data_IF_836190519792
#
_entry.id   IF_836190519792
#
_cell.length_a   1.000
_cell.length_b   1.000
_cell.length_c   1.000
_cell.angle_alpha   90.00
_cell.angle_beta   90.00
_cell.angle_gamma   90.00
#
_symmetry.space_group_name_H-M   'P 1'
#
loop_
_entity.id
_entity.type
_entity.pdbx_description
1 polymer ?
#
# COMPACT_ATOMS: atom_id res chain seq x y z
N UNK A 1 -7.26 -20.18 15.72
CA UNK A 1 -6.52 -19.57 16.48
C UNK A 1 -5.27 -19.77 14.88
N UNK A 2 -4.62 -18.14 14.98
CA UNK A 2 -3.75 -18.27 14.76
C UNK A 2 -2.05 -18.81 15.10
N UNK A 3 -1.38 -19.50 14.74
CA UNK A 3 -0.09 -19.67 15.98
C UNK A 3 0.31 -18.37 15.80
N UNK A 4 1.51 -18.25 17.10
CA UNK A 4 1.83 -17.51 17.26
C UNK A 4 2.99 -17.02 16.46
N UNK A 5 2.98 -15.74 16.02
CA UNK A 5 4.31 -15.05 14.87
C UNK A 5 5.53 -14.93 15.70
N UNK A 6 6.84 -15.64 15.77
CA UNK A 6 7.80 -15.34 16.08
C UNK A 6 8.19 -14.17 15.31
N UNK A 7 8.70 -13.09 15.61
CA UNK A 7 8.58 -11.98 15.24
C UNK A 7 10.40 -12.08 15.32
N UNK A 8 11.56 -12.17 13.93
CA UNK A 8 12.47 -12.08 14.14
C UNK A 8 13.66 -11.13 13.83
N UNK A 9 13.12 -10.34 12.75
CA UNK A 9 13.74 -8.48 13.29
C UNK A 9 12.70 -8.08 12.07
N UNK A 10 12.74 -6.20 13.21
CA UNK A 10 12.16 -5.06 12.52
C UNK A 10 12.97 -4.50 12.19
N UNK A 11 12.85 -3.37 10.76
CA UNK A 11 13.56 -2.10 10.32
C UNK A 11 12.45 -1.14 9.80
N UNK A 12 12.46 0.05 10.03
CA UNK A 12 11.92 0.90 9.24
C UNK A 12 12.45 1.06 7.57
N UNK A 13 11.79 1.04 6.63
CA UNK A 13 11.68 1.24 5.40
C UNK A 13 11.08 2.78 4.66
N UNK A 14 10.64 2.86 5.66
CA UNK A 14 9.78 4.91 5.02
C UNK A 14 9.36 4.97 6.44
N UNK A 15 8.98 6.87 6.44
CA UNK A 15 8.77 7.12 7.57
C UNK A 15 7.06 6.74 8.29
N UNK A 16 7.69 5.92 9.36
CA UNK A 16 6.07 5.45 9.98
C UNK A 16 5.92 3.65 9.27
N UNK A 17 6.51 3.22 8.35
CA UNK A 17 6.64 1.87 7.17
C UNK A 17 7.81 1.70 8.20
N UNK A 18 7.20 -0.34 8.43
CA UNK A 18 8.46 -0.95 8.53
C UNK A 18 8.14 -2.12 8.29
N UNK A 19 9.39 -3.30 8.16
CA UNK A 19 9.41 -4.46 7.83
C UNK A 19 9.48 -5.19 8.57
N UNK A 20 8.68 -6.31 8.80
CA UNK A 20 8.67 -7.35 9.79
C UNK A 20 9.21 -8.75 9.15
N UNK A 21 10.13 -9.43 9.66
CA UNK A 21 10.31 -10.51 9.04
C UNK A 21 10.10 -11.45 10.54
N UNK A 22 9.41 -12.50 9.77
CA UNK A 22 8.46 -13.64 10.82
C UNK A 22 8.00 -14.99 10.85
N UNK A 23 8.59 -15.63 11.81
CA UNK A 23 8.00 -17.30 11.33
C UNK A 23 6.58 -17.28 11.76
N UNK A 24 5.84 -17.80 10.96
CA UNK A 24 4.75 -18.50 10.86
C UNK A 24 4.02 -19.86 10.56
N UNK A 25 3.98 -20.80 11.11
CA UNK A 25 3.76 -22.03 11.08
C UNK A 25 5.05 -22.81 10.57
N UNK A 26 6.10 -22.18 11.24
CA UNK A 26 7.49 -22.84 10.83
C UNK A 26 8.15 -22.35 9.39
N UNK A 27 7.20 -21.26 8.61
CA UNK A 27 8.02 -20.58 7.38
C UNK A 27 8.09 -18.99 7.72
N UNK A 28 9.41 -18.66 7.05
CA UNK A 28 9.59 -17.42 7.42
C UNK A 28 8.64 -16.72 5.94
N UNK A 29 8.34 -15.54 6.57
CA UNK A 29 7.47 -14.32 5.88
C UNK A 29 7.90 -12.87 6.05
N UNK A 30 7.72 -12.45 4.90
CA UNK A 30 7.81 -10.67 5.03
C UNK A 30 6.56 -10.26 5.30
N UNK A 31 6.95 -9.10 5.88
CA UNK A 31 5.19 -7.67 6.14
C UNK A 31 5.84 -6.81 6.00
N UNK A 32 5.24 -5.50 5.24
CA UNK A 32 5.40 -4.49 5.28
C UNK A 32 4.03 -4.00 5.83
N UNK A 33 4.51 -2.98 6.97
CA UNK A 33 3.39 -2.51 8.54
C UNK A 33 3.58 -1.39 7.97
N UNK A 34 2.31 -1.04 7.59
CA UNK A 34 1.76 0.31 6.78
C UNK A 34 0.82 0.91 7.87
N UNK A 35 0.74 1.79 8.03
CA UNK A 35 0.08 2.69 9.10
C UNK A 35 -1.74 1.91 8.98
N UNK A 36 -1.97 1.64 10.17
CA UNK A 36 -3.19 0.49 10.72
C UNK A 36 -4.55 2.00 10.52
N UNK A 37 -5.68 1.68 9.08
CA UNK A 37 -6.53 2.46 9.17
C UNK A 37 -7.97 1.89 10.22
N UNK A 38 -8.57 2.81 10.90
CA UNK A 38 -9.76 2.06 11.53
C UNK A 38 -10.92 2.33 10.41
N UNK A 39 -12.26 1.43 10.93
CA UNK A 39 -12.85 1.02 9.91
C UNK A 39 -13.42 2.50 9.25
N UNK A 40 -13.82 3.34 10.17
CA UNK A 40 -14.43 4.98 9.66
C UNK A 40 -12.94 5.42 8.54
N UNK A 41 -12.02 5.20 8.81
CA UNK A 41 -10.87 5.73 7.89
C UNK A 41 -10.90 4.84 6.88
N UNK A 42 -10.88 3.74 6.75
CA UNK A 42 -11.00 2.55 5.17
C UNK A 42 -12.42 3.26 4.52
N UNK A 43 -13.78 3.68 4.98
CA UNK A 43 -14.50 3.76 4.63
C UNK A 43 -14.54 5.29 3.93
N UNK A 44 -13.88 6.01 4.53
CA UNK A 44 -13.44 7.78 4.35
C UNK A 44 -12.11 7.18 3.34
N UNK A 45 -11.20 6.94 2.92
CA UNK A 45 -10.40 6.57 1.74
C UNK A 45 -10.83 6.09 0.64
N UNK A 46 -12.10 5.12 0.98
CA UNK A 46 -13.04 4.47 0.00
C UNK A 46 -13.69 5.52 -0.70
N UNK A 47 -14.33 6.01 -0.25
CA UNK A 47 -15.49 7.84 0.08
C UNK A 47 -14.08 8.48 -1.34
N UNK A 48 -13.12 8.82 -0.25
CA UNK A 48 -12.34 9.52 -0.87
C UNK A 48 -12.00 9.20 -2.70
N UNK A 49 -11.91 8.25 -3.16
CA UNK A 49 -10.97 7.37 -4.11
C UNK A 49 -12.37 7.36 -5.13
N UNK A 50 -13.57 7.27 -4.69
CA UNK A 50 -14.77 7.81 -5.42
C UNK A 50 -14.74 9.22 -6.03
N UNK A 51 -15.09 9.88 -4.86
CA UNK A 51 -14.83 11.07 -5.14
C UNK A 51 -14.16 11.67 -6.29
N UNK A 52 -12.50 11.18 -6.10
CA UNK A 52 -11.51 11.89 -6.62
C UNK A 52 -11.51 11.41 -8.30
N UNK A 53 -11.87 9.75 -8.54
CA UNK A 53 -12.34 9.51 -9.68
C UNK A 53 -13.82 10.38 -10.69
N UNK A 54 -14.62 10.69 -9.76
CA UNK A 54 -15.71 11.23 -10.16
C UNK A 54 -14.94 12.84 -10.45
N UNK A 55 -14.22 12.83 -9.64
CA UNK A 55 -13.60 14.61 -9.73
C UNK A 55 -12.43 14.74 -11.15
N UNK A 56 -11.62 13.33 -11.63
CA UNK A 56 -10.83 13.29 -12.59
C UNK A 56 -10.71 12.72 -13.41
N UNK A 57 -12.29 12.31 -14.34
CA UNK A 57 -12.74 11.41 -15.05
C UNK A 57 -11.66 11.07 -16.51
N UNK A 58 -11.39 9.80 -15.59
CA UNK A 58 -10.12 9.04 -17.12
C UNK A 58 -8.62 9.98 -16.92
N UNK A 59 -8.48 10.55 -16.00
CA UNK A 59 -7.37 11.38 -15.93
C UNK A 59 -6.48 10.25 -14.59
N UNK A 60 -5.59 10.12 -14.87
CA UNK A 60 -4.73 9.66 -13.67
C UNK A 60 -4.35 10.76 -13.37
N UNK A 61 -3.90 11.08 -11.87
CA UNK A 61 -3.55 12.22 -11.06
C UNK A 61 -1.89 12.25 -12.03
N UNK A 62 -1.44 13.43 -12.05
CA UNK A 62 0.03 13.74 -12.73
C UNK A 62 0.64 13.01 -11.70
N UNK A 63 1.96 12.81 -11.51
CA UNK A 63 2.62 12.01 -10.77
C UNK A 63 3.86 13.48 -9.54
N UNK A 64 3.02 14.36 -8.88
CA UNK A 64 3.07 14.83 -8.57
C UNK A 64 1.96 14.97 -7.29
N UNK A 65 2.83 15.18 -5.71
CA UNK A 65 2.40 15.02 -4.70
C UNK A 65 1.34 16.08 -4.09
N UNK A 66 2.05 17.55 -4.69
CA UNK A 66 1.43 18.75 -4.78
C UNK A 66 0.19 18.96 -5.21
N UNK A 67 0.15 18.59 -6.52
CA UNK A 67 -1.11 18.15 -7.20
C UNK A 67 -2.01 17.40 -6.87
N UNK A 68 -1.77 16.39 -6.20
CA UNK A 68 -2.68 15.08 -5.69
C UNK A 68 -3.14 15.53 -4.31
N UNK A 69 -2.70 16.02 -3.66
CA UNK A 69 -2.92 16.93 -2.35
C UNK A 69 -4.18 18.18 -2.89
N UNK A 70 -4.04 18.77 -3.71
CA UNK A 70 -5.03 19.74 -4.01
C UNK A 70 -5.74 19.34 -4.41
N UNK A 71 -6.29 18.28 -5.32
CA UNK A 71 -7.15 17.64 -6.11
C UNK A 71 -7.96 16.46 -5.01
N UNK A 72 -6.92 16.28 -4.25
CA UNK A 72 -8.01 15.16 -3.00
C UNK A 72 -8.87 16.35 -2.03
N UNK A 73 -8.67 17.48 -1.84
CA UNK A 73 -8.99 18.53 -0.90
C UNK A 73 -10.31 18.63 -2.36
N UNK A 74 -9.74 19.75 -3.03
CA UNK A 74 -11.02 19.73 -3.73
C UNK A 74 -12.41 19.13 -3.86
N UNK A 75 -11.86 17.62 -4.22
CA UNK A 75 -12.70 16.44 -4.16
C UNK A 75 -13.50 16.35 -3.25
N UNK A 76 -12.67 16.09 -1.98
CA UNK A 76 -13.56 15.93 -0.39
C UNK A 76 -14.14 17.38 0.00
N UNK A 77 -14.05 18.59 -1.05
CA UNK A 77 -15.03 19.53 -0.63
C UNK A 77 -16.21 19.52 -1.95
N UNK A 78 -16.11 18.98 -2.99
CA UNK A 78 -16.72 19.23 -3.83
C UNK A 78 -18.04 17.85 -4.06
N UNK A 79 -17.35 16.63 -3.18
CA UNK A 79 -18.49 15.38 -2.76
C UNK A 79 -18.92 15.11 -1.40
N UNK A 80 -18.52 16.53 -0.65
CA UNK A 80 -18.95 16.47 0.49
C UNK A 80 -18.23 15.39 1.67
N UNK A 81 -16.97 15.05 1.25
CA UNK A 81 -16.40 13.95 1.93
C UNK A 81 -15.84 14.70 3.49
N UNK A 82 -16.33 13.89 4.45
CA UNK A 82 -15.25 14.32 5.98
C UNK A 82 -14.07 13.54 6.01
N UNK A 83 -13.28 14.07 6.20
CA UNK A 83 -11.88 13.60 6.41
C UNK A 83 -10.99 14.71 7.80
N UNK A 84 -11.29 13.77 8.93
CA UNK A 84 -10.49 14.17 9.67
C UNK A 84 -9.19 14.39 9.88
N UNK A 85 -9.06 15.71 10.01
CA UNK A 85 -7.35 16.31 10.62
C UNK A 85 -6.80 15.32 10.62
N UNK A 86 -6.73 14.89 11.95
CA UNK A 86 -6.02 13.69 12.62
C UNK A 86 -6.10 12.10 11.95
N UNK A 87 -6.18 11.90 10.87
CA UNK A 87 -6.86 10.96 9.97
C UNK A 87 -6.45 11.08 8.31
N UNK A 88 -5.83 12.46 8.47
CA UNK A 88 -5.43 12.88 6.76
C UNK A 88 -4.14 12.10 6.68
N UNK A 89 -3.39 12.10 7.56
CA UNK A 89 -1.71 11.60 6.85
C UNK A 89 -1.94 10.33 6.53
N UNK A 90 -2.58 9.49 7.30
CA UNK A 90 -2.75 7.90 7.30
C UNK A 90 -3.73 7.26 5.65
N UNK A 91 -4.34 8.19 5.47
CA UNK A 91 -5.19 8.54 4.47
C UNK A 91 -4.56 8.93 3.05
N UNK A 92 -3.70 10.12 3.94
CA UNK A 92 -3.19 10.89 2.37
C UNK A 92 -2.15 9.90 1.65
N UNK A 93 -1.00 8.98 2.71
CA UNK A 93 -0.26 7.85 2.51
C UNK A 93 -1.25 6.75 1.55
N UNK A 94 -1.85 6.24 1.60
CA UNK A 94 -2.70 5.19 0.91
C UNK A 94 -2.86 5.89 -0.61
N UNK A 95 -3.75 6.97 -0.55
CA UNK A 95 -3.68 7.54 -2.19
C UNK A 95 -2.50 7.88 -2.54
N UNK A 96 -1.78 8.30 -2.06
CA UNK A 96 -0.41 8.42 -2.54
C UNK A 96 0.62 7.14 -3.04
N UNK A 97 0.78 6.52 -2.27
CA UNK A 97 1.13 4.78 -2.44
C UNK A 97 0.05 4.53 -3.63
N UNK A 98 -0.79 4.30 -3.65
CA UNK A 98 -2.02 3.70 -4.75
C UNK A 98 -1.97 4.81 -6.11
N UNK A 99 -2.14 6.26 -5.97
CA UNK A 99 -2.13 6.89 -7.11
C UNK A 99 -0.68 6.94 -7.79
N UNK A 100 -0.06 7.16 -6.83
CA UNK A 100 1.47 7.77 -7.26
C UNK A 100 2.79 6.71 -7.52
N UNK A 101 2.66 5.74 -6.49
CA UNK A 101 3.33 4.33 -6.21
C UNK A 101 2.65 3.22 -7.13
N UNK A 102 3.28 2.70 -6.52
CA UNK A 102 2.56 0.76 -6.94
C UNK A 102 2.07 0.34 -6.28
N UNK A 103 1.05 0.97 -5.76
CA UNK A 103 -0.01 0.58 -5.01
C UNK A 103 0.27 -0.49 -3.89
N UNK A 104 -0.39 -1.79 -3.57
CA UNK A 104 0.04 -2.82 -2.63
C UNK A 104 1.61 -3.36 -2.35
N UNK A 105 2.40 -3.04 -3.98
CA UNK A 105 3.67 -3.43 -3.72
C UNK A 105 4.68 -2.46 -3.21
N UNK A 106 3.94 -0.96 -3.35
CA UNK A 106 4.75 -0.09 -3.02
C UNK A 106 5.82 0.11 -1.96
N UNK A 107 5.22 -0.23 -0.73
CA UNK A 107 6.74 -0.63 0.55
C UNK A 107 7.99 -1.50 0.25
N UNK A 108 7.59 -3.00 -0.20
CA UNK A 108 8.13 -3.60 -1.03
C UNK A 108 9.36 -3.12 -1.98
N UNK A 109 9.08 -2.38 -2.92
CA UNK A 109 9.54 -1.67 -3.93
C UNK A 109 10.80 -0.21 -2.98
N UNK A 110 10.49 -0.02 -1.98
CA UNK A 110 11.07 0.91 -1.18
C UNK A 110 12.24 0.62 -0.37
N UNK A 111 11.42 -0.97 0.02
CA UNK A 111 12.98 -1.77 1.01
C UNK A 111 14.15 -1.74 0.56
N UNK A 112 15.27 -1.46 0.63
CA UNK A 112 16.57 -1.47 0.08
C UNK A 112 17.00 -2.43 0.65
N UNK A 113 16.50 -3.37 0.94
CA UNK A 113 16.91 -5.10 1.66
C UNK A 113 16.50 -5.93 0.88
N UNK A 114 15.45 -5.30 -0.20
CA UNK A 114 14.43 -6.28 -1.14
C UNK A 114 15.53 -5.90 -3.09
N UNK A 115 16.09 -7.23 -3.34
CA UNK A 115 16.25 -7.04 -4.10
C UNK A 115 15.67 -7.53 -5.78
N UNK A 116 14.42 -8.24 -5.37
CA UNK A 116 13.64 -8.48 -6.38
C UNK A 116 12.32 -9.07 -6.05
N UNK A 117 11.01 -8.38 -6.24
CA UNK A 117 9.71 -8.66 -6.32
C UNK A 117 9.00 -9.56 -7.46
N UNK A 118 8.50 -10.61 -6.80
CA UNK A 118 8.13 -11.55 -7.56
C UNK A 118 6.37 -11.23 -7.76
N UNK A 119 5.66 -11.34 -8.92
CA UNK A 119 4.05 -11.70 -8.76
C UNK A 119 3.61 -12.50 -10.08
N UNK A 120 3.92 -13.86 -9.45
CA UNK A 120 3.32 -14.69 -10.18
C UNK A 120 1.99 -15.05 -10.86
N UNK A 121 0.85 -14.06 -10.00
CA UNK A 121 -0.48 -13.88 -10.96
C UNK A 121 -1.49 -13.48 -9.85
N UNK A 122 -3.00 -13.22 -10.10
CA UNK A 122 -3.74 -12.35 -9.41
C UNK A 122 -4.28 -13.67 -7.82
N UNK A 123 -4.11 -13.16 -6.70
CA UNK A 123 -4.56 -14.31 -5.53
C UNK A 123 -3.36 -14.62 -5.46
N UNK A 124 -2.23 -14.90 -5.96
CA UNK A 124 -0.96 -14.98 -5.21
C UNK A 124 -0.35 -14.69 -4.31
N UNK A 125 0.16 -15.20 -3.45
CA UNK A 125 1.18 -13.49 -2.51
C UNK A 125 2.13 -13.81 -3.28
N UNK A 126 2.62 -12.14 -3.38
CA UNK A 126 3.62 -11.76 -3.55
C UNK A 126 5.02 -12.36 -3.11
N UNK A 127 5.89 -12.26 -3.84
CA UNK A 127 7.37 -13.18 -3.11
C UNK A 127 8.14 -12.45 -3.55
N UNK A 128 9.27 -11.82 -2.25
CA UNK A 128 10.28 -10.92 -2.52
C UNK A 128 11.83 -11.97 -2.59
N UNK A 129 12.65 -11.75 -2.73
CA UNK A 129 14.28 -11.79 -2.47
C UNK A 129 15.18 -10.60 -1.59
N UNK A 130 14.98 -10.97 -0.23
CA UNK A 130 15.16 -10.33 0.71
C UNK A 130 17.14 -10.31 0.89
N UNK A 131 18.15 -9.54 0.73
CA UNK A 131 19.46 -10.11 0.95
C UNK A 131 19.79 -10.46 1.91
N UNK A 132 19.13 -10.68 2.83
CA UNK A 132 19.68 -11.58 3.86
C UNK A 132 19.09 -12.83 4.28
N UNK A 133 17.59 -13.09 3.94
CA UNK A 133 16.92 -13.66 4.05
C UNK A 133 16.26 -14.72 3.25
N UNK A 134 16.44 -14.29 1.88
CA UNK A 134 16.59 -14.83 0.56
C UNK A 134 14.57 -14.59 0.17
N UNK A 135 14.54 -16.04 -0.48
CA UNK A 135 12.78 -15.89 -0.94
C UNK A 135 12.04 -16.06 0.05
N UNK A 136 11.12 -14.96 0.58
CA UNK A 136 9.95 -14.82 1.79
C UNK A 136 8.98 -14.74 0.88
N UNK A 137 7.72 -15.31 0.84
CA UNK A 137 6.20 -14.83 0.61
C UNK A 137 6.05 -13.86 2.03
N UNK A 138 5.20 -12.68 1.43
CA UNK A 138 4.66 -12.13 1.75
C UNK A 138 3.29 -11.64 2.09
N UNK A 139 2.63 -11.08 3.06
CA UNK A 139 1.28 -10.48 3.36
C UNK A 139 0.31 -10.26 2.02
N UNK A 140 1.01 -9.56 0.78
CA UNK A 140 0.49 -8.80 -0.35
C UNK A 140 -0.10 -9.88 -1.11
N UNK A 141 -1.69 -9.81 -1.21
CA UNK A 141 -2.24 -10.33 -2.60
C UNK A 141 -2.55 -9.15 -3.72
N UNK A 142 -2.54 -9.50 -4.76
CA UNK A 142 -2.87 -8.84 -6.05
C UNK A 142 -4.22 -9.18 -6.38
N UNK A 143 -5.85 -8.44 -6.46
CA UNK A 143 -6.37 -8.62 -7.79
C UNK A 143 -6.42 -8.67 -8.96
N UNK A 144 -7.09 -9.27 -9.96
CA UNK A 144 -6.49 -8.79 -11.51
C UNK A 144 -6.92 -7.71 -12.25
N UNK A 145 -7.71 -6.79 -11.19
CA UNK A 145 -7.27 -5.05 -11.59
C UNK A 145 -6.38 -4.74 -11.19
N UNK A 146 -5.68 -4.67 -10.09
CA UNK A 146 -4.64 -4.77 -9.54
C UNK A 146 -3.09 -4.72 -10.45
N UNK A 147 -3.52 -6.28 -10.55
CA UNK A 147 -2.45 -6.84 -11.61
C UNK A 147 -2.06 -5.74 -12.60
N UNK A 148 -3.48 -6.23 -13.33
CA UNK A 148 -4.09 -4.98 -15.01
C UNK A 148 -3.56 -3.38 -14.78
N UNK A 149 -3.52 -2.60 -13.36
CA UNK A 149 -3.17 -1.54 -13.13
C UNK A 149 -2.05 -1.55 -13.30
N UNK A 150 -0.92 -2.66 -12.75
CA UNK A 150 0.35 -2.38 -12.42
C UNK A 150 1.21 -2.60 -13.28
N UNK A 151 0.84 -3.55 -14.17
CA UNK A 151 1.17 -4.01 -15.27
C UNK A 151 1.49 -2.55 -16.65
N UNK A 152 0.38 -1.73 -16.64
CA UNK A 152 0.42 -0.36 -17.25
C UNK A 152 1.28 0.90 -16.58
N UNK A 153 2.30 0.84 -15.22
CA UNK A 153 2.62 1.16 -14.79
C UNK A 153 4.39 0.93 -14.80
N UNK A 154 4.54 0.24 -14.63
CA UNK A 154 6.14 -0.43 -15.17
C UNK A 154 6.64 -0.24 -16.38
#
# INVERSE_FOLDING_TARGET
MSSPEDILETYEVGPGIYAAIYKSGGLLRYRAVEPRLTADEEATLKRLKEALSDFLPGEEPKRDEGYLSRAVKEAARRFRVEVPESAWDKIFYYLKRDLLGYGKIDPLLRDPLIEDVHLDGPGVPVYVWHTKWESLPTDVTLDREEVERLVQRV
#
